data_IF_758908829023
#
_entry.id   IF_758908829023
#
_cell.length_a   1.000
_cell.length_b   1.000
_cell.length_c   1.000
_cell.angle_alpha   90.00
_cell.angle_beta   90.00
_cell.angle_gamma   90.00
#
_symmetry.space_group_name_H-M   'P 1'
#
loop_
_entity.id
_entity.type
_entity.pdbx_description
1 polymer ?
#
# COMPACT_ATOMS: atom_id res chain seq x y z
N UNK A 1 -25.08 -4.13 12.68
CA UNK A 1 -24.20 -4.65 13.03
C UNK A 1 -24.15 -5.31 13.56
N UNK A 2 -23.69 -5.56 14.29
CA UNK A 2 -24.21 -6.63 13.95
C UNK A 2 -23.56 -7.80 14.90
N UNK A 3 -25.12 -7.74 16.17
CA UNK A 3 -24.96 -8.60 17.04
C UNK A 3 -24.56 -10.22 16.67
N UNK A 4 -24.41 -10.57 15.43
CA UNK A 4 -23.73 -11.83 14.76
C UNK A 4 -22.26 -11.72 14.71
N UNK A 5 -21.82 -10.51 14.06
CA UNK A 5 -20.11 -10.25 14.38
C UNK A 5 -19.52 -10.44 15.58
N UNK A 6 -20.08 -9.43 16.92
CA UNK A 6 -19.68 -9.67 17.85
C UNK A 6 -19.84 -10.81 18.48
N UNK A 7 -21.09 -11.63 18.70
CA UNK A 7 -20.93 -13.09 18.88
C UNK A 7 -19.78 -13.84 19.02
N UNK A 8 -19.90 -14.09 17.37
CA UNK A 8 -18.11 -14.80 16.43
C UNK A 8 -16.98 -14.49 17.13
N UNK A 9 -17.05 -13.26 17.43
CA UNK A 9 -16.03 -12.46 17.85
C UNK A 9 -15.24 -12.99 20.10
N UNK A 10 -16.58 -13.29 20.08
CA UNK A 10 -16.64 -13.28 21.64
C UNK A 10 -16.17 -15.09 21.65
N UNK A 11 -16.75 -15.99 20.89
CA UNK A 11 -16.57 -16.95 20.88
C UNK A 11 -14.85 -17.09 20.20
N UNK A 12 -14.55 -16.44 19.82
CA UNK A 12 -12.92 -16.61 19.01
C UNK A 12 -12.58 -16.83 17.49
N UNK A 13 -14.21 -16.80 16.98
CA UNK A 13 -14.03 -17.01 15.65
C UNK A 13 -14.24 -16.30 14.54
N UNK A 14 -13.86 -14.69 15.45
CA UNK A 14 -13.48 -13.67 14.58
C UNK A 14 -12.54 -12.67 15.78
N UNK A 15 -11.80 -11.97 14.73
CA UNK A 15 -11.02 -11.05 15.44
C UNK A 15 -11.39 -9.48 14.88
N UNK A 16 -11.47 -8.84 15.95
CA UNK A 16 -11.86 -7.66 15.54
C UNK A 16 -11.16 -6.63 15.58
N UNK A 17 -10.53 -6.22 14.50
CA UNK A 17 -9.18 -5.31 14.47
C UNK A 17 -9.60 -4.05 14.38
N UNK A 18 -11.22 -3.54 14.40
CA UNK A 18 -11.38 -2.39 14.17
C UNK A 18 -12.90 -2.07 13.78
N UNK A 19 -13.34 -0.83 14.30
CA UNK A 19 -14.54 -0.39 13.83
C UNK A 19 -15.16 -1.02 12.51
N UNK A 20 -16.47 -2.07 13.03
CA UNK A 20 -16.97 -2.94 11.45
C UNK A 20 -15.71 -3.49 10.66
N UNK A 21 -15.19 -4.24 11.52
CA UNK A 21 -13.88 -4.87 10.98
C UNK A 21 -13.28 -6.23 11.70
N UNK A 22 -13.46 -7.15 11.23
CA UNK A 22 -13.25 -8.59 11.94
C UNK A 22 -13.09 -9.36 10.60
N UNK A 23 -12.12 -10.01 11.55
CA UNK A 23 -10.78 -11.45 10.97
C UNK A 23 -11.28 -12.47 11.04
N UNK A 24 -10.60 -13.89 10.27
CA UNK A 24 -10.72 -15.09 11.27
C UNK A 24 -9.35 -14.92 11.42
N UNK A 25 -9.34 -15.58 12.48
CA UNK A 25 -7.67 -16.35 12.90
C UNK A 25 -7.26 -17.10 11.81
N UNK A 26 -5.79 -17.47 11.67
CA UNK A 26 -4.91 -17.92 11.33
C UNK A 26 -5.16 -19.47 11.82
N UNK A 27 -5.49 -20.28 11.48
CA UNK A 27 -5.12 -21.76 11.62
C UNK A 27 -3.77 -22.40 11.27
N UNK A 28 -3.13 -22.72 12.92
CA UNK A 28 -1.76 -23.69 12.50
C UNK A 28 -1.45 -24.71 13.26
N UNK A 29 -0.81 -25.72 13.56
CA UNK A 29 -0.53 -26.53 14.48
C UNK A 29 -0.67 -26.38 15.91
N UNK A 30 -0.28 -25.53 15.66
CA UNK A 30 0.57 -24.73 17.45
C UNK A 30 -1.35 -24.14 17.95
N UNK A 31 -2.18 -23.99 17.23
CA UNK A 31 -3.28 -23.27 17.39
C UNK A 31 -3.62 -22.43 16.69
N UNK A 32 -4.83 -21.52 16.73
CA UNK A 32 -5.18 -20.14 15.97
C UNK A 32 -4.20 -19.11 16.33
N UNK A 33 -4.15 -17.82 15.53
CA UNK A 33 -3.40 -17.00 15.54
C UNK A 33 -3.40 -15.51 15.30
N UNK A 34 -3.63 -14.28 15.63
CA UNK A 34 -3.96 -13.17 14.62
C UNK A 34 -2.93 -13.10 13.05
N UNK A 35 -3.83 -12.71 12.02
CA UNK A 35 -3.32 -12.93 10.51
C UNK A 35 -1.98 -12.23 10.60
N UNK A 36 -1.40 -12.14 9.73
CA UNK A 36 0.13 -11.02 9.34
C UNK A 36 -1.21 -9.68 9.08
N UNK A 37 0.00 -8.75 9.42
CA UNK A 37 -0.40 -7.26 8.78
C UNK A 37 -0.87 -7.06 7.39
N UNK A 38 -0.39 -7.77 6.67
CA UNK A 38 -0.41 -7.82 4.68
C UNK A 38 -1.85 -8.66 4.58
N UNK A 39 -1.93 -10.08 5.64
CA UNK A 39 -2.80 -10.56 5.46
C UNK A 39 -4.58 -10.03 5.92
N UNK A 40 -4.08 -8.72 6.56
CA UNK A 40 -5.22 -8.38 7.68
C UNK A 40 -5.21 -7.22 6.32
N UNK A 41 -4.63 -6.73 5.91
CA UNK A 41 -4.44 -5.23 4.63
C UNK A 41 -5.50 -5.88 3.95
N UNK A 42 -5.28 -7.19 3.15
CA UNK A 42 -5.78 -7.59 1.85
C UNK A 42 -7.26 -7.98 2.58
N UNK A 43 -7.67 -8.21 3.70
CA UNK A 43 -8.80 -8.71 4.38
C UNK A 43 -10.08 -7.33 4.00
N UNK A 44 -9.06 -6.51 4.68
CA UNK A 44 -9.92 -5.51 4.90
C UNK A 44 -10.39 -4.58 3.52
N UNK A 45 -9.27 -4.65 2.95
CA UNK A 45 -9.61 -4.48 1.56
C UNK A 45 -10.49 -5.07 0.33
N UNK A 46 -10.60 -6.13 0.86
CA UNK A 46 -12.16 -7.61 0.02
C UNK A 46 -12.99 -7.14 1.12
N UNK A 47 -13.44 -6.71 1.98
CA UNK A 47 -14.49 -6.61 2.81
C UNK A 47 -15.28 -5.02 2.73
N UNK A 48 -13.89 -4.31 2.90
CA UNK A 48 -14.68 -2.71 2.22
C UNK A 48 -14.84 -2.59 1.11
N UNK A 49 -14.28 -2.84 0.04
CA UNK A 49 -14.03 -2.36 -1.40
C UNK A 49 -13.40 -1.76 -1.64
N UNK A 50 -12.19 -1.66 -0.67
CA UNK A 50 -11.60 -0.24 -0.61
C UNK A 50 -9.84 -0.38 -1.69
N UNK A 51 -9.47 0.04 -2.20
CA UNK A 51 -7.74 0.18 -2.86
C UNK A 51 -6.99 0.16 -1.43
N UNK A 52 -6.19 -0.19 -1.52
CA UNK A 52 -5.27 -0.60 -0.27
C UNK A 52 -3.50 -1.06 -0.31
N UNK A 53 -2.50 -0.01 -0.29
CA UNK A 53 -1.64 -0.20 -1.13
C UNK A 53 -0.48 0.56 -0.20
N UNK A 54 0.60 -0.29 0.10
CA UNK A 54 2.34 0.11 0.67
C UNK A 54 2.11 1.89 0.53
N UNK A 55 2.52 2.34 1.61
CA UNK A 55 2.86 3.73 1.62
C UNK A 55 4.56 4.15 0.97
N UNK A 56 4.67 4.74 0.85
CA UNK A 56 5.38 5.40 -0.35
C UNK A 56 6.98 4.84 0.04
N UNK A 57 7.37 5.49 1.46
CA UNK A 57 8.57 4.92 1.95
C UNK A 57 8.84 3.04 2.04
N UNK A 58 7.50 2.74 2.02
CA UNK A 58 7.76 1.19 1.98
C UNK A 58 8.08 0.81 0.32
N UNK A 59 6.94 1.43 -0.59
CA UNK A 59 7.70 1.10 -2.12
C UNK A 59 8.97 1.29 -2.28
N UNK A 60 9.23 2.45 -2.07
CA UNK A 60 10.53 3.35 -2.27
C UNK A 60 11.79 2.02 -1.51
N UNK A 61 11.26 1.56 -0.46
CA UNK A 61 12.47 0.34 0.14
C UNK A 61 12.47 -0.70 -0.66
N UNK A 62 11.71 -0.79 -0.71
CA UNK A 62 11.37 -2.35 -1.47
C UNK A 62 12.26 -2.45 -2.89
N UNK A 63 11.70 -1.08 -3.96
CA UNK A 63 12.26 -0.74 -5.20
C UNK A 63 14.27 -0.67 -5.03
N UNK A 64 14.60 -1.09 -3.92
CA UNK A 64 15.45 -0.20 -3.40
C UNK A 64 16.13 1.11 -3.74
N UNK A 65 15.32 2.00 -3.90
CA UNK A 65 15.56 3.16 -3.73
C UNK A 65 15.98 4.15 -2.66
N UNK A 66 15.71 3.93 -1.59
CA UNK A 66 16.15 3.95 -0.05
C UNK A 66 16.50 2.70 0.67
N UNK A 67 17.83 3.26 1.66
CA UNK A 67 17.97 2.23 2.67
C UNK A 67 17.20 2.25 4.25
N UNK A 68 16.03 3.01 3.89
CA UNK A 68 15.30 3.83 5.04
C UNK A 68 14.12 2.37 5.27
N UNK A 69 14.17 1.51 6.19
CA UNK A 69 13.40 0.53 6.66
C UNK A 69 12.15 1.32 7.50
N UNK A 70 11.27 1.28 7.02
CA UNK A 70 9.83 2.03 7.61
C UNK A 70 9.87 1.13 8.99
N UNK A 71 9.66 1.10 9.75
CA UNK A 71 9.28 1.06 11.59
C UNK A 71 7.98 1.01 11.64
N UNK A 72 6.84 1.81 11.33
CA UNK A 72 5.14 2.07 11.37
C UNK A 72 4.68 1.22 10.28
N UNK A 73 3.57 0.47 10.39
CA UNK A 73 2.99 -0.62 9.18
C UNK A 73 1.90 1.10 9.19
N UNK A 74 1.93 1.89 7.84
CA UNK A 74 1.52 2.56 7.29
C UNK A 74 1.22 2.08 5.92
N UNK A 75 -0.55 2.00 5.49
CA UNK A 75 -0.77 1.94 4.63
C UNK A 75 -1.83 3.25 3.84
N UNK A 76 -1.92 3.26 2.64
CA UNK A 76 -2.53 4.20 1.90
C UNK A 76 -3.92 3.57 1.18
N UNK A 77 -5.02 4.16 1.27
CA UNK A 77 -6.12 4.14 1.03
C UNK A 77 -7.08 4.82 0.43
N UNK A 78 -8.11 4.12 -0.67
CA UNK A 78 -9.18 4.64 -1.02
C UNK A 78 -10.48 5.32 -0.05
N UNK A 79 -10.60 4.39 1.06
CA UNK A 79 -11.15 4.85 2.09
C UNK A 79 -10.90 6.20 3.18
N UNK A 80 -11.32 5.90 3.93
CA UNK A 80 -11.03 7.25 4.98
C UNK A 80 -10.18 6.66 5.73
N UNK A 81 -9.22 7.69 6.27
CA UNK A 81 -8.18 7.60 7.07
C UNK A 81 -9.04 7.33 8.68
N UNK A 82 -7.83 5.85 8.97
CA UNK A 82 -8.37 5.45 10.43
C UNK A 82 -7.34 4.20 10.73
N UNK A 83 -7.07 4.06 11.80
CA UNK A 83 -6.44 3.03 12.71
C UNK A 83 -6.76 1.69 12.59
N UNK A 84 -6.30 0.03 12.52
CA UNK A 84 -6.43 -0.97 12.61
C UNK A 84 -5.59 -1.67 13.61
N UNK A 85 -6.04 -2.14 14.45
CA UNK A 85 -5.71 -3.18 15.65
C UNK A 85 -5.02 -4.16 15.16
N UNK A 86 -4.11 -5.21 15.62
CA UNK A 86 -4.08 -6.61 15.21
C UNK A 86 -3.37 -6.72 16.50
N UNK A 87 -3.60 -7.17 17.76
CA UNK A 87 -3.02 -7.77 19.01
C UNK A 87 -2.72 -6.42 19.82
N UNK A 88 -1.70 -6.55 19.45
CA UNK A 88 -0.39 -4.94 20.01
C UNK A 88 -0.12 -4.35 19.10
N UNK A 89 0.01 -4.64 17.72
CA UNK A 89 0.14 -3.90 16.30
C UNK A 89 -1.10 -3.20 15.77
N UNK A 90 -0.48 -1.56 15.51
CA UNK A 90 -1.26 -0.65 15.25
C UNK A 90 -1.28 -0.71 13.63
N UNK A 91 -1.79 -0.65 12.43
CA UNK A 91 -2.01 -0.49 11.10
C UNK A 91 -2.20 0.72 11.42
N UNK A 92 -1.67 1.81 10.38
CA UNK A 92 -2.04 3.34 10.21
C UNK A 92 -2.87 2.84 8.74
N UNK A 93 -4.08 3.57 8.33
CA UNK A 93 -4.64 3.50 7.28
C UNK A 93 -4.66 4.95 7.22
N UNK A 94 -3.81 5.50 5.98
CA UNK A 94 -3.64 6.61 5.42
C UNK A 94 -5.11 7.70 4.12
N UNK A 95 -5.74 7.91 4.34
CA UNK A 95 -6.69 8.65 2.68
C UNK A 95 -5.70 8.92 2.02
N UNK A 96 -5.32 8.71 0.56
CA UNK A 96 -4.56 9.30 -0.42
C UNK A 96 -5.34 9.59 -1.75
N UNK A 97 -4.58 10.56 -2.06
CA UNK A 97 -5.20 10.84 -3.53
C UNK A 97 -5.54 9.32 -4.66
N UNK A 98 -6.15 10.12 -5.58
CA UNK A 98 -6.72 8.30 -6.83
C UNK A 98 -5.43 8.35 -7.98
N UNK A 99 -4.43 9.51 -7.76
CA UNK A 99 -3.49 9.01 -8.88
C UNK A 99 -2.11 8.02 -8.05
N UNK A 100 -1.88 8.02 -6.68
CA UNK A 100 -1.27 7.42 -6.02
C UNK A 100 -2.12 5.65 -5.55
N UNK A 101 -3.18 5.50 -6.08
CA UNK A 101 -3.71 3.94 -5.91
C UNK A 101 -4.15 3.70 -7.07
N UNK A 102 -4.12 4.75 -8.11
CA UNK A 102 -4.56 4.18 -9.52
C UNK A 102 -3.86 2.68 -10.23
N UNK A 103 -2.68 2.62 -9.84
CA UNK A 103 -2.08 1.33 -10.50
C UNK A 103 -1.96 0.29 -9.30
N UNK A 104 -2.98 0.34 -8.41
CA UNK A 104 -2.94 -0.48 -6.99
C UNK A 104 -1.50 -0.94 -6.75
N UNK A 105 -1.34 -2.01 -6.49
CA UNK A 105 -0.17 -3.17 -5.94
C UNK A 105 0.79 -3.64 -7.25
N UNK A 106 0.60 -2.95 -8.51
CA UNK A 106 1.32 -3.13 -9.30
C UNK A 106 2.80 -2.77 -8.80
N UNK A 107 4.00 -3.30 -9.67
CA UNK A 107 5.08 -2.57 -9.98
C UNK A 107 4.91 -0.92 -9.99
N UNK A 108 4.59 -0.69 -11.42
CA UNK A 108 4.54 0.71 -11.44
C UNK A 108 3.98 1.51 -10.62
N UNK A 109 2.61 1.01 -9.97
CA UNK A 109 2.07 1.72 -9.00
C UNK A 109 3.65 1.78 -7.78
N UNK A 110 4.24 1.02 -7.03
CA UNK A 110 4.83 0.97 -6.25
C UNK A 110 5.54 1.91 -6.78
N UNK A 111 6.11 1.98 -8.01
CA UNK A 111 7.31 3.24 -8.53
C UNK A 111 6.37 4.42 -8.21
N UNK A 112 5.90 5.35 -9.06
CA UNK A 112 4.59 6.59 -8.46
C UNK A 112 4.86 6.50 -6.88
N UNK A 113 4.38 5.35 -6.17
CA UNK A 113 4.46 6.18 -4.59
C UNK A 113 5.77 6.30 -4.05
N UNK A 114 6.37 5.56 -5.02
CA UNK A 114 8.22 5.85 -3.94
C UNK A 114 8.69 7.22 -4.25
N UNK A 115 8.40 7.73 -5.86
CA UNK A 115 8.69 9.03 -6.48
C UNK A 115 8.13 9.95 -5.86
N UNK A 116 6.97 9.94 -5.68
CA UNK A 116 6.25 10.89 -4.92
C UNK A 116 6.73 11.29 -3.53
N UNK A 117 7.14 10.10 -2.68
CA UNK A 117 7.54 10.37 -1.57
C UNK A 117 9.40 10.92 -1.37
N UNK A 118 9.46 10.32 -2.64
CA UNK A 118 11.33 10.97 -2.42
C UNK A 118 11.45 12.70 -3.01
N UNK A 119 10.28 12.81 -3.71
CA UNK A 119 10.14 14.09 -4.52
C UNK A 119 10.47 14.92 -5.28
N UNK A 120 10.62 16.20 -5.98
CA UNK A 120 11.19 16.45 -7.15
C UNK A 120 13.17 16.27 -7.19
N UNK A 121 13.18 16.63 -6.34
CA UNK A 121 14.80 16.74 -6.02
C UNK A 121 15.83 15.24 -6.70
N UNK A 122 15.02 14.51 -5.88
CA UNK A 122 15.55 12.86 -6.14
C UNK A 122 15.35 12.14 -7.17
N UNK A 123 14.00 12.47 -7.38
CA UNK A 123 12.84 11.62 -8.99
C UNK A 123 13.78 11.27 -10.14
N UNK A 124 14.48 12.34 -10.41
CA UNK A 124 15.45 12.18 -11.58
C UNK A 124 16.68 10.80 -11.51
N UNK A 125 17.23 10.76 -10.55
CA UNK A 125 17.90 10.05 -10.13
C UNK A 125 17.37 8.67 -10.11
N UNK A 126 16.05 8.54 -9.33
CA UNK A 126 15.03 7.33 -8.83
C UNK A 126 15.01 6.84 -10.29
N UNK A 127 14.53 7.59 -11.13
CA UNK A 127 14.06 7.68 -12.21
C UNK A 127 14.84 7.02 -13.29
N UNK A 128 16.32 7.38 -13.37
CA UNK A 128 17.11 6.58 -14.09
C UNK A 128 17.90 5.21 -13.85
N UNK A 129 17.62 4.97 -12.03
CA UNK A 129 17.68 3.74 -11.83
C UNK A 129 16.43 2.54 -12.11
N UNK A 130 15.13 3.14 -12.39
CA UNK A 130 14.09 2.44 -11.98
C UNK A 130 13.86 1.81 -13.91
N UNK A 131 14.63 2.85 -14.75
CA UNK A 131 14.29 2.86 -15.99
C UNK A 131 15.12 1.37 -16.52
N UNK A 132 16.39 1.67 -15.85
CA UNK A 132 17.43 0.48 -15.66
C UNK A 132 17.31 -1.02 -15.08
N UNK A 133 16.17 -0.94 -14.04
CA UNK A 133 16.07 -2.22 -13.62
C UNK A 133 14.50 -2.41 -13.94
N UNK A 134 13.70 -1.92 -13.87
CA UNK A 134 12.37 -2.36 -14.26
C UNK A 134 12.30 -3.37 -15.54
N UNK A 135 11.31 -4.25 -15.67
CA UNK A 135 10.78 -4.71 -17.26
C UNK A 135 10.68 -3.46 -17.97
N UNK A 136 10.71 -3.26 -19.40
CA UNK A 136 10.44 -2.51 -20.37
C UNK A 136 8.66 -2.04 -20.53
N UNK A 137 7.76 -3.19 -19.80
CA UNK A 137 6.40 -3.18 -20.19
C UNK A 137 6.17 -2.67 -18.53
N UNK A 138 6.43 -2.44 -17.88
CA UNK A 138 6.03 -1.52 -16.35
C UNK A 138 6.98 0.15 -16.45
N UNK A 139 8.08 -0.67 -16.90
CA UNK A 139 8.33 1.38 -17.30
C UNK A 139 7.67 1.90 -18.42
N UNK A 140 6.88 1.15 -19.11
CA UNK A 140 5.70 1.66 -20.26
C UNK A 140 4.33 2.08 -19.58
N UNK A 141 3.63 1.25 -18.52
CA UNK A 141 2.85 1.63 -17.72
C UNK A 141 2.70 2.93 -16.61
N UNK A 142 4.25 3.10 -16.32
CA UNK A 142 4.60 3.90 -15.19
C UNK A 142 4.07 5.44 -16.41
N UNK A 143 5.15 5.32 -18.07
CA UNK A 143 5.15 6.25 -18.70
C UNK A 143 3.26 6.87 -19.19
N UNK A 144 2.56 5.76 -19.17
CA UNK A 144 1.00 5.50 -19.76
C UNK A 144 0.52 6.39 -18.67
N UNK A 145 1.00 6.38 -17.40
CA UNK A 145 0.27 6.95 -16.20
C UNK A 145 0.31 8.35 -16.04
N UNK A 146 1.54 8.57 -16.82
CA UNK A 146 1.99 10.18 -16.61
C UNK A 146 0.66 11.36 -16.72
N UNK A 147 -0.24 11.27 -17.74
CA UNK A 147 -1.07 12.52 -17.45
C UNK A 147 -1.90 12.52 -15.90
N UNK A 148 -2.15 11.28 -15.40
CA UNK A 148 -2.84 11.26 -13.95
C UNK A 148 -2.08 11.83 -13.02
N UNK A 149 -0.60 12.24 -13.26
CA UNK A 149 0.54 12.24 -11.74
C UNK A 149 0.11 14.06 -11.73
N UNK A 150 1.05 14.33 -10.62
CA UNK A 150 1.38 15.71 -10.23
C UNK A 150 2.11 16.26 -11.51
N UNK A 151 1.93 17.83 -11.89
CA UNK A 151 2.63 17.91 -13.01
C UNK A 151 4.00 17.86 -12.96
N UNK A 152 4.65 17.97 -12.51
CA UNK A 152 6.13 17.90 -11.26
C UNK A 152 6.72 16.22 -12.22
N UNK A 153 5.55 15.33 -11.43
CA UNK A 153 6.23 13.98 -11.50
C UNK A 153 6.34 13.73 -13.03
N UNK A 154 5.00 14.22 -13.40
CA UNK A 154 4.78 13.99 -14.76
C UNK A 154 5.23 14.01 -15.61
N UNK A 155 5.79 15.57 -15.70
CA UNK A 155 7.31 15.93 -16.68
C UNK A 155 8.69 15.20 -16.03
N UNK A 156 8.79 14.78 -15.26
CA UNK A 156 10.04 14.08 -14.66
C UNK A 156 9.93 12.33 -15.23
N UNK A 157 8.90 11.82 -15.46
CA UNK A 157 8.75 10.82 -15.91
C UNK A 157 9.04 10.60 -17.23
N UNK A 158 8.45 12.05 -17.95
CA UNK A 158 8.64 12.50 -19.12
C UNK A 158 10.19 12.49 -19.94
N UNK A 159 10.67 13.13 -19.13
CA UNK A 159 12.12 13.34 -19.37
C UNK A 159 12.77 12.28 -18.90
N UNK A 160 12.56 11.32 -18.48
CA UNK A 160 12.90 9.95 -18.13
C UNK A 160 12.75 9.40 -19.33
N UNK A 161 11.83 9.22 -19.96
CA UNK A 161 10.94 8.16 -20.98
C UNK A 161 11.63 8.92 -22.30
N UNK A 162 11.62 10.06 -22.37
CA UNK A 162 12.24 10.27 -23.84
C UNK A 162 13.75 11.37 -23.90
N UNK A 163 13.86 11.72 -22.72
CA UNK A 163 14.72 12.52 -22.83
C UNK A 163 16.83 11.96 -22.89
#
# INVERSE_FOLDING_TARGET
>A
MDQALSRLTERGQLIRAGRGVYLRPIASRFGTRTPSVEQAVEALATQKGEVIVSNGAAAANALGLTTQVPVRSVYLTSGRSRKMHLGKQVVELRHAPRWQLALANRPAGEAVRALAWLGPEKAEAALTTLKRKMPPGVFGELVAAAPQLPTWLAQSVGKAAYG
#
